data_IF_515258478733
#
_entry.id   IF_515258478733
#
_cell.length_a   1.000
_cell.length_b   1.000
_cell.length_c   1.000
_cell.angle_alpha   90.00
_cell.angle_beta   90.00
_cell.angle_gamma   90.00
#
_symmetry.space_group_name_H-M   'P 1'
#
loop_
_entity.id
_entity.type
_entity.pdbx_description
1 polymer ?
#
# COMPACT_ATOMS: atom_id res chain seq x y z
N UNK A 1 -3.57 -21.06 -12.32
CA UNK A 1 -4.05 -20.78 -11.05
C UNK A 1 -3.31 -21.35 -9.81
N UNK A 2 -2.75 -19.57 -9.72
CA UNK A 2 -1.55 -19.24 -8.87
C UNK A 2 -2.37 -18.58 -7.73
N UNK A 3 -2.27 -18.79 -6.55
CA UNK A 3 -2.90 -17.97 -4.80
C UNK A 3 -1.55 -17.52 -5.12
N UNK A 4 -1.17 -16.26 -5.06
CA UNK A 4 -0.70 -15.51 -4.52
C UNK A 4 -1.53 -13.78 -3.41
N UNK A 5 -2.41 -14.01 -3.31
CA UNK A 5 -3.91 -13.39 -3.01
C UNK A 5 -4.23 -12.91 -1.78
N UNK A 6 -3.03 -13.74 -0.80
CA UNK A 6 -3.43 -13.81 0.46
C UNK A 6 -2.70 -13.13 1.81
N UNK A 7 -1.84 -12.79 1.48
CA UNK A 7 -0.92 -11.83 2.90
C UNK A 7 -1.04 -10.23 2.65
N UNK A 8 -1.60 -9.40 2.28
CA UNK A 8 -1.90 -7.70 2.18
C UNK A 8 -3.15 -7.78 1.67
N UNK A 9 -4.33 -8.22 2.84
CA UNK A 9 -5.64 -7.91 2.61
C UNK A 9 -5.58 -6.93 3.96
N UNK A 10 -5.89 -5.65 3.35
CA UNK A 10 -6.04 -4.03 4.08
C UNK A 10 -4.21 -3.08 4.34
N UNK A 11 -4.32 -3.56 3.32
CA UNK A 11 -2.76 -2.38 2.94
C UNK A 11 -2.95 -1.82 1.82
N UNK A 12 -3.50 -0.43 1.65
CA UNK A 12 -3.91 0.47 0.69
C UNK A 12 -2.20 0.77 0.07
N UNK A 13 -2.55 1.33 -1.26
CA UNK A 13 -1.48 2.94 -2.08
C UNK A 13 -2.24 3.44 -2.75
N UNK A 14 -1.75 4.70 -2.54
CA UNK A 14 -1.66 5.79 -3.50
C UNK A 14 -0.99 6.21 -4.16
N UNK A 15 -0.85 6.32 -5.78
CA UNK A 15 0.04 6.49 -6.55
C UNK A 15 0.16 8.32 -6.54
N UNK A 16 1.32 8.90 -6.14
CA UNK A 16 1.36 10.75 -6.13
C UNK A 16 1.33 10.46 -7.76
N UNK A 17 2.76 9.77 -8.18
CA UNK A 17 2.94 10.21 -9.70
C UNK A 17 3.86 9.11 -10.09
N UNK A 18 4.34 9.52 -11.66
CA UNK A 18 5.30 7.74 -12.02
C UNK A 18 6.03 7.43 -10.97
N UNK A 19 6.97 8.04 -10.05
CA UNK A 19 7.61 8.00 -9.17
C UNK A 19 7.20 7.32 -7.82
N UNK A 20 6.31 7.77 -7.60
CA UNK A 20 6.12 7.62 -5.78
C UNK A 20 4.87 7.11 -5.61
N UNK A 21 4.90 6.28 -4.69
CA UNK A 21 3.88 5.15 -3.78
C UNK A 21 4.06 5.88 -2.54
N UNK A 22 2.34 6.08 -2.30
CA UNK A 22 2.37 5.65 -1.04
C UNK A 22 1.84 4.32 -0.68
N UNK A 23 2.46 3.51 0.47
CA UNK A 23 1.87 2.81 0.88
C UNK A 23 1.07 2.52 2.64
N UNK A 24 0.30 2.05 2.87
CA UNK A 24 -0.31 2.47 4.26
C UNK A 24 -1.15 1.54 4.39
N UNK A 25 -1.73 0.84 5.69
CA UNK A 25 -2.75 0.07 6.49
C UNK A 25 -3.87 1.12 7.01
N UNK A 26 -5.12 0.80 6.56
CA UNK A 26 -6.10 1.33 7.45
C UNK A 26 -6.90 0.62 7.80
N UNK A 27 -7.17 1.10 9.26
CA UNK A 27 -7.41 0.83 10.88
C UNK A 27 -8.25 1.64 10.84
N UNK A 28 -9.72 0.90 12.00
CA UNK A 28 -10.72 1.95 12.48
C UNK A 28 -10.77 3.56 11.87
N UNK A 29 -10.76 3.53 10.63
CA UNK A 29 -10.87 5.26 10.26
C UNK A 29 -9.43 6.05 9.99
N UNK A 30 -8.41 5.30 10.35
CA UNK A 30 -6.80 5.91 10.41
C UNK A 30 -5.82 5.29 9.52
N UNK A 31 -4.90 6.23 8.89
CA UNK A 31 -3.96 5.20 8.16
C UNK A 31 -2.79 5.20 9.22
N UNK A 32 -2.21 4.05 9.22
CA UNK A 32 -1.43 3.33 9.68
C UNK A 32 -0.34 2.61 8.93
N UNK A 33 1.01 2.93 9.64
CA UNK A 33 2.24 2.16 9.03
C UNK A 33 2.06 2.61 7.17
N UNK A 34 2.23 4.00 7.48
CA UNK A 34 2.39 4.79 6.50
C UNK A 34 4.12 5.25 6.05
N UNK A 35 4.16 4.50 4.40
CA UNK A 35 5.84 4.45 4.07
C UNK A 35 5.41 4.48 2.85
N UNK A 36 6.71 5.89 2.49
CA UNK A 36 6.44 6.40 0.59
C UNK A 36 7.84 5.24 0.70
N UNK A 37 7.19 4.58 -0.90
CA UNK A 37 7.92 4.56 -1.67
C UNK A 37 8.33 4.90 -2.94
N UNK A 38 9.67 5.12 -3.34
CA UNK A 38 10.47 5.34 -4.62
C UNK A 38 10.27 4.40 -5.26
N UNK A 39 9.96 4.40 -6.96
CA UNK A 39 10.21 3.25 -7.75
C UNK A 39 11.20 3.81 -8.43
N UNK A 40 12.28 3.68 -8.45
CA UNK A 40 13.47 3.75 -9.63
C UNK A 40 13.99 2.84 -10.23
#
# INVERSE_FOLDING_TARGET
MELLKKDRAGQWSIRINDQWRICFRWSEGDAMEVEIADYH
#
